data_IF_075241095514
#
_entry.id   IF_075241095514
#
_cell.length_a   1.000
_cell.length_b   1.000
_cell.length_c   1.000
_cell.angle_alpha   90.00
_cell.angle_beta   90.00
_cell.angle_gamma   90.00
#
_symmetry.space_group_name_H-M   'P 1'
#
loop_
_entity.id
_entity.type
_entity.pdbx_description
1 polymer ?
#
# COMPACT_ATOMS: atom_id res chain seq x y z
N UNK A 1 -87.41 21.43 -38.52
CA UNK A 1 -86.50 20.42 -38.20
C UNK A 1 -85.34 19.95 -38.59
N UNK A 2 -84.42 19.44 -38.12
CA UNK A 2 -83.47 18.74 -38.57
C UNK A 2 -82.78 18.85 -39.93
N UNK A 3 -81.70 19.74 -39.81
CA UNK A 3 -79.83 18.89 -39.76
C UNK A 3 -79.60 17.83 -40.66
N UNK A 4 -78.86 17.80 -41.54
CA UNK A 4 -77.58 17.21 -42.18
C UNK A 4 -77.44 17.16 -43.39
N UNK A 5 -76.11 17.41 -44.07
CA UNK A 5 -75.00 16.32 -43.73
C UNK A 5 -73.47 17.51 -44.71
N UNK A 6 -72.81 18.04 -43.55
CA UNK A 6 -71.63 18.58 -44.54
C UNK A 6 -70.83 18.96 -43.20
N UNK A 7 -70.13 17.26 -43.13
CA UNK A 7 -68.96 17.59 -42.35
C UNK A 7 -68.21 15.85 -42.59
N UNK A 8 -67.80 15.89 -43.57
CA UNK A 8 -67.07 14.50 -43.52
C UNK A 8 -65.61 14.99 -44.88
N UNK A 9 -64.53 16.14 -43.93
CA UNK A 9 -63.96 15.74 -44.63
C UNK A 9 -62.57 16.37 -43.45
N UNK A 10 -62.69 16.77 -42.72
CA UNK A 10 -61.65 17.69 -41.52
C UNK A 10 -61.10 16.81 -40.94
N UNK A 11 -61.72 15.33 -40.40
CA UNK A 11 -61.27 14.78 -39.32
C UNK A 11 -60.13 13.40 -39.52
N UNK A 12 -59.51 13.57 -40.42
CA UNK A 12 -58.54 12.57 -40.57
C UNK A 12 -57.34 12.99 -40.73
N UNK A 13 -57.28 14.30 -41.41
CA UNK A 13 -56.06 15.18 -41.26
C UNK A 13 -55.14 15.53 -39.50
N UNK A 14 -56.24 15.71 -38.59
CA UNK A 14 -56.10 16.62 -37.29
C UNK A 14 -55.39 14.39 -36.76
N UNK A 15 -56.11 13.76 -36.50
CA UNK A 15 -55.70 12.48 -35.89
C UNK A 15 -54.35 11.96 -36.14
N UNK A 16 -53.69 11.93 -37.26
CA UNK A 16 -52.44 11.78 -37.80
C UNK A 16 -51.15 12.67 -37.40
N UNK A 17 -51.60 14.03 -37.40
CA UNK A 17 -50.59 14.53 -36.80
C UNK A 17 -50.29 14.92 -35.19
N UNK A 18 -51.64 14.67 -34.76
CA UNK A 18 -51.48 14.44 -33.01
C UNK A 18 -50.79 13.36 -32.95
N UNK A 19 -51.21 12.28 -33.02
CA UNK A 19 -50.38 10.82 -32.37
C UNK A 19 -48.89 11.06 -32.89
N UNK A 20 -48.17 11.31 -33.69
CA UNK A 20 -46.82 11.50 -34.36
C UNK A 20 -46.16 12.51 -33.14
N UNK A 21 -46.85 13.62 -32.24
CA UNK A 21 -46.49 14.10 -31.45
C UNK A 21 -46.26 13.88 -30.04
N UNK A 22 -46.95 13.09 -30.03
CA UNK A 22 -47.13 12.52 -28.66
C UNK A 22 -46.24 10.89 -28.34
N UNK A 23 -45.86 10.30 -29.14
CA UNK A 23 -45.18 9.52 -29.75
C UNK A 23 -43.51 9.80 -29.76
N UNK A 24 -42.81 11.15 -29.87
CA UNK A 24 -41.67 11.23 -29.45
C UNK A 24 -41.37 12.39 -28.82
N UNK A 25 -43.24 12.94 -28.07
CA UNK A 25 -43.03 13.49 -26.53
C UNK A 25 -42.80 13.02 -25.52
N UNK A 26 -43.40 11.50 -25.71
CA UNK A 26 -42.44 10.91 -24.39
C UNK A 26 -41.39 9.94 -25.02
N UNK A 27 -39.94 10.57 -24.88
CA UNK A 27 -39.15 9.92 -24.01
C UNK A 27 -38.13 10.49 -23.56
N UNK A 28 -37.79 11.88 -24.35
CA UNK A 28 -35.99 12.21 -23.39
C UNK A 28 -35.96 12.41 -21.93
N UNK A 29 -36.99 12.93 -21.13
CA UNK A 29 -36.97 13.37 -19.91
C UNK A 29 -36.68 11.88 -19.00
N UNK A 30 -37.75 10.66 -19.77
CA UNK A 30 -37.72 9.62 -18.78
C UNK A 30 -36.58 8.94 -19.01
N UNK A 31 -35.90 8.77 -20.23
CA UNK A 31 -34.84 8.15 -21.09
C UNK A 31 -33.78 9.08 -20.37
N UNK A 32 -33.59 10.33 -20.09
CA UNK A 32 -32.16 11.00 -19.33
C UNK A 32 -32.00 10.44 -17.81
N UNK A 33 -33.60 10.31 -17.28
CA UNK A 33 -33.71 9.76 -15.59
C UNK A 33 -33.05 8.36 -15.56
N UNK A 34 -33.49 7.74 -16.39
CA UNK A 34 -32.92 6.31 -17.03
C UNK A 34 -31.61 6.10 -16.87
N UNK A 35 -31.14 6.89 -18.04
CA UNK A 35 -29.45 7.42 -18.51
C UNK A 35 -28.87 7.61 -17.10
N UNK A 36 -29.38 8.58 -16.08
CA UNK A 36 -28.89 8.86 -14.96
C UNK A 36 -28.54 7.68 -13.99
N UNK A 37 -29.71 6.83 -13.98
CA UNK A 37 -30.22 6.03 -12.92
C UNK A 37 -29.06 4.67 -13.18
N UNK A 38 -28.71 4.54 -14.26
CA UNK A 38 -28.05 3.47 -14.95
C UNK A 38 -26.52 3.83 -14.79
N UNK A 39 -26.08 5.48 -15.14
CA UNK A 39 -25.00 5.38 -14.95
C UNK A 39 -24.42 5.83 -13.19
N UNK A 40 -25.17 5.68 -12.49
CA UNK A 40 -24.65 5.69 -11.27
C UNK A 40 -24.38 4.09 -10.88
N UNK A 41 -25.67 3.51 -11.33
CA UNK A 41 -25.34 1.97 -11.27
C UNK A 41 -23.58 1.40 -11.77
N UNK A 42 -23.06 2.22 -13.05
CA UNK A 42 -22.10 1.47 -13.53
C UNK A 42 -21.07 2.41 -13.10
N UNK A 43 -21.21 3.39 -12.37
CA UNK A 43 -20.17 4.01 -11.45
C UNK A 43 -20.11 3.01 -10.05
N UNK A 44 -21.62 2.79 -9.81
CA UNK A 44 -21.05 1.96 -8.28
C UNK A 44 -20.67 0.62 -8.79
N UNK A 45 -20.82 -0.11 -9.96
CA UNK A 45 -20.40 -1.29 -10.13
C UNK A 45 -18.71 -1.21 -10.31
N UNK A 46 -18.09 -0.10 -11.32
CA UNK A 46 -16.77 0.33 -11.40
C UNK A 46 -15.98 0.26 -9.73
N UNK A 47 -16.86 1.18 -9.56
CA UNK A 47 -15.89 1.43 -8.11
C UNK A 47 -15.88 0.04 -7.32
N UNK A 48 -17.24 -0.39 -6.93
CA UNK A 48 -16.89 -1.62 -6.34
C UNK A 48 -15.97 -2.70 -7.03
N UNK A 49 -16.06 -2.75 -7.97
CA UNK A 49 -14.38 -3.64 -8.67
C UNK A 49 -13.64 -3.43 -8.45
N UNK A 50 -13.27 -1.68 -8.45
CA UNK A 50 -11.79 -1.37 -8.06
C UNK A 50 -11.24 -1.73 -6.77
N UNK A 51 -12.60 -1.38 -5.90
CA UNK A 51 -11.81 -1.95 -4.20
C UNK A 51 -11.82 -3.08 -4.34
N UNK A 52 -12.05 -4.06 -4.95
CA UNK A 52 -11.87 -5.65 -5.01
C UNK A 52 -10.36 -5.64 -5.44
N UNK A 53 -10.07 -5.33 -6.37
CA UNK A 53 -8.66 -5.33 -6.98
C UNK A 53 -7.83 -5.02 -5.73
N UNK A 54 -7.99 -3.60 -5.33
CA UNK A 54 -7.04 -2.81 -4.82
C UNK A 54 -6.77 -3.60 -3.66
N UNK A 55 -8.42 -4.43 -2.93
CA UNK A 55 -8.00 -5.31 -1.46
C UNK A 55 -7.58 -6.94 -1.77
N UNK A 56 -7.35 -6.95 -3.37
CA UNK A 56 -6.75 -8.39 -3.40
C UNK A 56 -4.98 -8.02 -4.09
N UNK A 57 -4.74 -6.87 -4.08
CA UNK A 57 -3.38 -6.56 -4.48
C UNK A 57 -2.83 -6.37 -2.99
N UNK A 58 -3.51 -5.27 -2.02
CA UNK A 58 -2.99 -5.45 -0.80
C UNK A 58 -2.96 -6.80 0.16
N UNK A 59 -3.98 -7.68 -0.41
CA UNK A 59 -3.38 -9.14 0.41
C UNK A 59 -2.27 -9.54 -0.03
N UNK A 60 -2.02 -9.92 -1.41
CA UNK A 60 -0.77 -10.01 -2.22
C UNK A 60 0.49 -9.31 -1.28
N UNK A 61 0.27 -8.03 -1.30
CA UNK A 61 1.50 -7.39 -0.56
C UNK A 61 2.02 -7.62 1.04
N UNK A 62 0.65 -8.07 1.25
CA UNK A 62 0.79 -8.43 3.22
C UNK A 62 1.16 -9.83 3.01
N UNK A 63 1.21 -10.86 2.05
CA UNK A 63 1.72 -11.71 1.99
C UNK A 63 3.01 -11.97 1.78
N UNK A 64 3.23 -10.83 0.79
CA UNK A 64 4.84 -10.90 0.50
C UNK A 64 6.03 -10.41 1.55
N UNK A 65 5.28 -8.99 2.26
CA UNK A 65 5.98 -9.04 3.14
C UNK A 65 5.69 -9.57 4.62
N UNK A 66 4.67 -10.56 5.23
CA UNK A 66 4.77 -11.34 5.95
C UNK A 66 6.18 -12.76 5.46
N UNK A 67 6.13 -12.75 4.25
CA UNK A 67 7.42 -14.17 3.50
C UNK A 67 8.65 -12.93 3.62
N UNK A 68 9.09 -11.77 3.16
CA UNK A 68 9.77 -11.12 3.63
C UNK A 68 10.65 -10.96 5.17
N UNK A 69 9.40 -10.68 6.01
CA UNK A 69 9.86 -10.36 7.45
C UNK A 69 9.95 -12.08 8.19
N UNK A 70 9.27 -13.02 7.65
CA UNK A 70 9.87 -14.25 7.93
C UNK A 70 11.03 -14.87 7.65
N UNK A 71 11.56 -14.30 6.57
CA UNK A 71 12.89 -14.89 6.15
C UNK A 71 13.98 -13.97 7.15
N UNK A 72 13.45 -12.65 6.76
CA UNK A 72 14.46 -11.98 7.80
C UNK A 72 14.71 -12.27 9.24
N UNK A 73 13.74 -12.84 9.67
CA UNK A 73 13.14 -13.13 11.29
C UNK A 73 14.03 -14.47 11.31
N UNK A 74 13.99 -15.85 10.48
CA UNK A 74 14.96 -16.87 10.70
C UNK A 74 16.41 -16.99 10.20
N UNK A 75 16.37 -15.75 9.70
CA UNK A 75 18.43 -15.18 9.02
C UNK A 75 18.69 -14.92 10.07
N UNK A 76 18.10 -14.00 11.07
CA UNK A 76 18.24 -13.24 12.69
C UNK A 76 18.74 -14.42 13.94
N UNK A 77 17.46 -15.36 13.90
CA UNK A 77 17.35 -16.44 14.57
C UNK A 77 18.81 -17.78 14.09
N UNK A 78 19.19 -17.61 13.00
CA UNK A 78 20.04 -18.95 12.73
C UNK A 78 21.52 -17.82 12.88
N UNK A 79 21.49 -16.42 12.57
CA UNK A 79 22.58 -15.71 12.91
C UNK A 79 23.29 -15.88 14.42
N UNK A 80 21.91 -15.69 14.94
CA UNK A 80 21.85 -16.09 16.58
C UNK A 80 22.73 -17.21 17.38
N UNK A 81 21.73 -18.15 16.65
CA UNK A 81 22.05 -19.32 16.88
C UNK A 81 24.09 -19.65 16.56
N UNK A 82 24.12 -19.34 15.36
CA UNK A 82 25.93 -19.27 15.11
C UNK A 82 26.74 -18.66 15.87
N UNK A 83 25.97 -17.35 16.30
CA UNK A 83 26.86 -16.50 17.20
C UNK A 83 27.08 -17.20 18.15
N UNK A 84 26.05 -17.80 19.52
CA UNK A 84 26.05 -18.84 20.41
C UNK A 84 26.72 -20.08 19.93
N UNK A 85 26.96 -20.43 19.20
CA UNK A 85 27.65 -22.05 19.31
C UNK A 85 29.06 -21.53 18.74
N UNK A 86 29.51 -20.63 18.70
CA UNK A 86 31.13 -20.33 17.86
C UNK A 86 31.11 -19.06 18.19
N UNK A 87 32.81 -19.37 18.70
CA UNK A 87 33.43 -18.31 19.37
C UNK A 87 33.83 -17.42 17.90
N UNK A 88 32.97 -17.60 16.87
CA UNK A 88 33.17 -16.48 15.78
C UNK A 88 32.94 -14.89 15.71
N UNK A 89 33.70 -13.89 15.55
CA UNK A 89 33.31 -12.64 15.56
C UNK A 89 32.76 -12.55 13.73
N UNK A 90 31.34 -12.43 14.35
CA UNK A 90 30.53 -11.82 12.85
C UNK A 90 31.29 -10.52 12.34
N UNK A 91 31.55 -10.63 11.28
CA UNK A 91 31.91 -9.15 10.27
C UNK A 91 30.54 -8.57 9.62
N UNK A 92 30.61 -7.47 9.86
CA UNK A 92 30.12 -6.10 9.06
C UNK A 92 30.76 -5.63 7.98
N UNK A 93 29.80 -5.12 7.08
CA UNK A 93 30.47 -3.89 6.13
C UNK A 93 30.03 -2.55 6.53
N UNK A 94 30.85 -1.60 6.18
CA UNK A 94 30.58 -0.56 6.50
C UNK A 94 28.95 0.13 6.14
N UNK A 95 28.80 -0.49 4.58
CA UNK A 95 27.26 -0.31 4.26
C UNK A 95 26.18 -1.28 5.04
N UNK A 96 26.40 -1.94 6.25
CA UNK A 96 25.91 -2.79 6.62
C UNK A 96 25.46 -2.30 8.14
N UNK A 97 26.75 -1.09 8.31
CA UNK A 97 26.47 -0.46 9.55
C UNK A 97 25.73 0.69 9.35
N UNK A 98 25.51 1.46 8.38
CA UNK A 98 25.03 2.52 7.49
C UNK A 98 23.27 2.10 7.67
N UNK A 99 23.22 0.27 6.98
CA UNK A 99 22.08 -0.06 7.15
C UNK A 99 21.39 -0.12 8.59
N UNK A 100 22.14 -0.45 9.43
CA UNK A 100 21.15 -0.28 10.93
C UNK A 100 20.86 0.74 11.23
N UNK A 101 21.90 2.03 11.24
CA UNK A 101 21.79 3.29 11.06
C UNK A 101 20.60 3.89 10.74
N UNK A 102 20.82 3.51 9.38
CA UNK A 102 19.23 4.23 8.92
C UNK A 102 18.04 3.63 8.71
N UNK A 103 17.54 2.02 9.09
CA UNK A 103 16.78 1.70 9.35
C UNK A 103 16.52 1.39 10.71
N UNK A 104 16.22 2.64 11.20
CA UNK A 104 15.31 2.82 13.02
C UNK A 104 15.62 1.61 13.69
N UNK A 105 16.84 1.84 14.30
CA UNK A 105 17.27 0.84 15.10
C UNK A 105 16.29 -0.16 16.15
N UNK A 106 16.50 -1.25 16.36
CA UNK A 106 15.89 -2.08 16.88
C UNK A 106 16.06 -2.27 18.20
N UNK A 107 18.07 -2.08 18.54
CA UNK A 107 18.02 -2.23 19.33
C UNK A 107 19.39 -1.04 19.43
N UNK A 108 20.21 -0.74 20.96
CA UNK A 108 21.10 -0.03 20.85
C UNK A 108 22.16 -0.27 20.22
N UNK A 109 22.89 0.37 19.13
CA UNK A 109 24.21 0.30 18.54
C UNK A 109 25.02 1.42 19.42
N UNK A 110 26.41 0.31 19.07
CA UNK A 110 27.36 0.95 19.83
C UNK A 110 28.87 0.88 18.48
N UNK A 111 29.67 1.66 18.24
CA UNK A 111 30.73 1.46 16.82
C UNK A 111 31.77 2.36 17.61
N UNK A 112 32.81 1.29 17.39
CA UNK A 112 34.33 1.76 17.76
C UNK A 112 34.18 2.97 19.58
N UNK A 113 33.10 1.73 20.83
CA UNK A 113 33.04 2.23 21.52
C UNK A 113 31.94 3.79 21.52
N UNK A 114 31.43 4.15 20.59
CA UNK A 114 30.49 5.48 20.37
C UNK A 114 29.21 4.66 20.72
N UNK A 115 28.28 4.97 22.10
CA UNK A 115 26.94 4.25 21.80
C UNK A 115 26.12 5.12 21.44
N UNK A 116 24.98 4.69 20.48
CA UNK A 116 23.75 5.17 19.76
C UNK A 116 22.70 4.53 20.57
N UNK A 117 22.17 5.37 21.18
CA UNK A 117 20.51 4.83 21.84
C UNK A 117 19.58 4.59 20.67
N UNK A 118 18.63 3.63 20.40
CA UNK A 118 17.67 3.54 19.68
C UNK A 118 16.65 4.36 20.19
N UNK A 119 16.49 5.19 21.05
CA UNK A 119 15.33 5.74 21.36
C UNK A 119 15.56 7.65 21.17
N UNK A 120 16.52 7.65 20.42
CA UNK A 120 17.48 9.30 20.47
C UNK A 120 17.76 9.25 19.13
N UNK A 121 18.26 8.07 18.67
CA UNK A 121 19.22 8.21 17.30
C UNK A 121 18.02 9.00 16.41
N UNK A 122 18.57 9.63 15.90
CA UNK A 122 18.19 10.73 14.53
C UNK A 122 19.09 10.57 13.05
N UNK A 123 18.09 10.15 12.50
CA UNK A 123 19.28 9.89 10.98
C UNK A 123 19.28 10.72 10.48
N UNK A 124 18.73 11.76 10.55
CA UNK A 124 19.03 13.06 9.90
C UNK A 124 20.10 13.79 9.86
N UNK A 125 20.30 13.98 11.22
CA UNK A 125 21.63 14.51 11.69
C UNK A 125 22.73 13.97 11.96
N UNK A 126 22.82 12.48 11.58
CA UNK A 126 24.49 11.74 11.52
C UNK A 126 25.55 11.92 10.87
N UNK A 127 26.41 12.21 10.93
CA UNK A 127 27.77 12.67 10.10
C UNK A 127 28.79 10.94 9.48
N UNK A 128 27.75 10.14 8.86
CA UNK A 128 28.69 8.87 8.40
C UNK A 128 29.87 8.92 7.90
N UNK A 129 30.53 10.09 7.50
CA UNK A 129 31.61 10.20 7.16
C UNK A 129 32.46 9.97 8.31
N UNK A 130 32.11 9.66 9.68
CA UNK A 130 32.68 9.29 10.65
C UNK A 130 33.32 8.00 10.71
N UNK A 131 32.70 6.98 9.85
CA UNK A 131 32.79 5.53 9.91
C UNK A 131 33.49 5.40 8.72
N UNK A 132 34.43 4.82 9.41
CA UNK A 132 35.99 4.19 8.51
C UNK A 132 34.83 3.17 7.28
N UNK A 133 36.06 3.44 6.02
CA UNK A 133 36.08 2.49 5.10
C UNK A 133 36.31 0.65 5.30
N UNK A 134 35.99 -0.27 4.92
CA UNK A 134 36.39 -1.74 5.46
C UNK A 134 35.63 -2.31 6.35
N UNK A 135 35.60 -3.00 6.69
CA UNK A 135 35.27 -4.61 7.54
C UNK A 135 35.31 -4.05 9.32
N UNK A 136 34.22 -4.07 9.84
CA UNK A 136 33.88 -4.23 11.31
C UNK A 136 33.44 -5.86 12.17
N UNK A 137 34.07 -5.83 13.10
CA UNK A 137 33.46 -6.99 14.15
C UNK A 137 32.40 -6.81 14.48
N UNK A 138 31.38 -7.57 14.31
CA UNK A 138 30.26 -7.59 14.92
C UNK A 138 29.69 -8.31 16.05
N UNK A 139 29.37 -7.60 17.12
CA UNK A 139 29.10 -8.36 18.54
C UNK A 139 27.30 -8.49 19.37
N UNK A 140 26.72 -9.14 19.54
CA UNK A 140 25.56 -8.92 20.16
C UNK A 140 25.57 -8.81 21.58
N UNK A 141 24.97 -7.64 22.76
CA UNK A 141 24.57 -8.25 23.88
C UNK A 141 23.30 -8.12 24.08
N UNK A 142 22.79 -9.50 24.68
CA UNK A 142 22.12 -10.04 24.73
C UNK A 142 21.07 -9.98 26.43
N UNK A 143 20.14 -9.95 26.47
CA UNK A 143 19.54 -9.78 27.68
C UNK A 143 19.33 -10.80 28.33
N UNK A 144 18.91 -11.20 29.32
CA UNK A 144 18.64 -12.27 30.46
C UNK A 144 16.75 -13.41 29.33
N UNK A 145 16.59 -13.26 28.28
CA UNK A 145 15.58 -13.59 27.68
C UNK A 145 16.21 -13.63 26.29
N UNK A 146 17.65 -13.74 26.08
CA UNK A 146 18.14 -14.11 25.01
C UNK A 146 17.56 -12.72 23.59
N UNK A 147 17.15 -11.69 24.08
CA UNK A 147 16.78 -10.62 23.03
C UNK A 147 17.90 -9.96 22.83
N UNK A 148 18.29 -9.04 21.97
CA UNK A 148 19.33 -8.58 21.68
C UNK A 148 18.94 -7.01 22.21
N UNK A 149 19.91 -6.25 22.85
CA UNK A 149 20.03 -5.36 23.64
C UNK A 149 20.46 -4.38 23.28
N UNK A 150 21.94 -4.81 22.61
CA UNK A 150 22.89 -4.08 21.86
C UNK A 150 23.69 -4.46 20.53
N UNK A 151 23.98 -4.05 19.90
CA UNK A 151 24.79 -4.47 18.38
C UNK A 151 25.53 -3.53 18.67
N UNK A 152 27.25 -3.92 18.73
CA UNK A 152 28.47 -3.50 18.78
C UNK A 152 29.35 -3.80 17.60
N UNK A 153 29.87 -2.76 16.98
CA UNK A 153 30.63 -2.60 15.88
C UNK A 153 31.97 -2.43 16.05
N UNK A 154 33.28 -2.68 15.62
CA UNK A 154 34.56 -2.86 16.20
C UNK A 154 35.53 -2.46 14.90
N UNK A 155 35.32 -1.43 14.24
CA UNK A 155 36.35 -1.66 13.11
C UNK A 155 37.67 -2.19 13.25
N UNK A 156 37.71 -2.98 12.18
CA UNK A 156 39.09 -4.28 11.64
C UNK A 156 40.15 -3.57 10.72
N UNK A 157 41.58 -2.72 11.61
CA UNK A 157 42.29 -2.46 10.96
C UNK A 157 43.05 -3.13 9.65
#
# INVERSE_FOLDING_TARGET
MKNALHFTNFSIKAVSQTSLRYAWGINMEQVNKLLEQAAYVLLFCLGVSFLLISCKNMGNSIELLKHSLFRQNVLRQQELLEYKAKEHILTATRAEVIGYLTGSPEADIKIDGIGYSKESFGTDGFDYTILREGTYNKEYVLDKKNSITEIAFTHRE
#
